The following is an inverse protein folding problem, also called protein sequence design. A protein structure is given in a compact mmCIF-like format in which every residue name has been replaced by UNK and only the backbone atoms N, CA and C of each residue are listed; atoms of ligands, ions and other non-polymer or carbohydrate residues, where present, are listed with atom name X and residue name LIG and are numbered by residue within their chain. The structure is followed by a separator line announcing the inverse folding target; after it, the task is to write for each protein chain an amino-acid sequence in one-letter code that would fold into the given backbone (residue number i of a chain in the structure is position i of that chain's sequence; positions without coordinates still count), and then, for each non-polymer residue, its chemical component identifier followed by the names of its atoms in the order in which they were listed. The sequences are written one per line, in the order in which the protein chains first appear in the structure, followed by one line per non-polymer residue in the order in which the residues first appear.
data_IF_952146538480
#
_entry.id   IF_952146538480
#
_cell.length_a   1.000
_cell.length_b   1.000
_cell.length_c   1.000
_cell.angle_alpha   90.00
_cell.angle_beta   90.00
_cell.angle_gamma   90.00
#
_symmetry.space_group_name_H-M   'P 1'
#
loop_
_entity.id
_entity.type
_entity.pdbx_description
1 polymer ?
#
# COMPACT_ATOMS: atom_id res chain seq x y z
N UNK A 1 -25.87 0.22 -6.03
CA UNK A 1 -24.11 -0.20 -5.09
C UNK A 1 -23.39 0.79 -6.30
N UNK A 2 -22.16 1.29 -5.96
CA UNK A 2 -21.28 1.80 -6.76
C UNK A 2 -20.38 0.77 -6.94
N UNK A 3 -20.29 0.97 -8.37
CA UNK A 3 -19.30 -0.17 -8.95
C UNK A 3 -18.26 0.28 -8.85
N UNK A 4 -17.46 1.36 -8.13
CA UNK A 4 -16.27 1.94 -8.19
C UNK A 4 -15.86 2.19 -6.93
N UNK A 5 -14.46 2.15 -6.59
CA UNK A 5 -14.21 2.54 -5.40
C UNK A 5 -14.61 3.86 -4.73
N UNK A 6 -14.88 4.27 -3.33
CA UNK A 6 -14.67 5.54 -2.68
C UNK A 6 -13.17 6.04 -2.63
N UNK A 7 -12.23 5.55 -2.82
CA UNK A 7 -10.88 5.88 -2.77
C UNK A 7 -10.49 5.46 -4.03
N UNK A 8 -9.29 6.17 -4.71
CA UNK A 8 -8.56 5.56 -5.22
C UNK A 8 -7.63 4.35 -5.14
N UNK A 9 -7.02 3.58 -5.74
CA UNK A 9 -6.58 2.26 -5.18
C UNK A 9 -5.06 3.16 -5.16
N UNK A 10 -4.47 4.09 -5.79
CA UNK A 10 -3.21 4.65 -5.99
C UNK A 10 -3.34 5.83 -4.84
N UNK A 11 -4.32 6.20 -4.21
CA UNK A 11 -3.94 6.74 -2.74
C UNK A 11 -3.39 5.90 -1.65
N UNK A 12 -3.22 4.66 -1.90
CA UNK A 12 -2.81 3.70 -0.96
C UNK A 12 -1.02 3.07 -1.31
N UNK A 13 -0.53 2.96 -0.45
CA UNK A 13 1.42 1.89 -0.36
C UNK A 13 0.52 0.41 -0.86
N UNK A 14 1.16 0.22 -1.75
CA UNK A 14 1.15 -1.46 -2.35
C UNK A 14 1.93 -1.65 -1.42
N UNK A 15 3.03 -1.72 -0.39
CA UNK A 15 3.85 -2.39 0.49
C UNK A 15 3.38 -1.91 1.49
N UNK A 16 3.05 -1.18 1.91
CA UNK A 16 2.20 -1.43 3.55
C UNK A 16 0.97 -0.87 4.08
N UNK A 17 -0.07 -0.69 2.65
CA UNK A 17 -1.55 -0.70 2.66
C UNK A 17 -1.51 0.60 3.06
N UNK A 18 -0.69 1.60 3.60
CA UNK A 18 -1.27 2.92 4.39
C UNK A 18 -1.76 3.94 3.18
N UNK A 19 -2.57 5.03 3.43
CA UNK A 19 -2.80 5.95 2.62
C UNK A 19 -1.20 6.97 2.46
N UNK A 20 -1.39 7.78 1.03
CA UNK A 20 -0.31 7.93 0.90
C UNK A 20 -0.82 9.53 -0.37
N UNK A 21 -0.22 10.95 0.50
CA UNK A 21 0.00 11.41 -0.24
C UNK A 21 0.46 11.79 -2.16
N UNK A 22 -0.04 12.01 -3.00
CA UNK A 22 0.62 12.39 -4.43
C UNK A 22 2.34 12.91 -4.30
N UNK A 23 2.69 13.95 -3.23
CA UNK A 23 4.12 14.69 -3.26
C UNK A 23 4.91 13.23 -2.13
N UNK A 24 3.87 12.12 -1.83
CA UNK A 24 4.62 10.94 -1.14
C UNK A 24 4.54 9.97 -1.87
N UNK A 25 3.92 9.87 -2.90
CA UNK A 25 4.38 8.25 -3.74
C UNK A 25 5.01 8.97 -4.43
N UNK A 26 5.97 7.20 -4.82
CA UNK A 26 6.72 6.84 -6.08
C UNK A 26 6.29 5.50 -6.62
N UNK A 27 6.69 6.08 -8.39
CA UNK A 27 6.52 4.73 -8.37
C UNK A 27 7.50 3.41 -8.15
N UNK A 28 6.88 2.04 -8.14
CA UNK A 28 7.51 1.35 -7.76
C UNK A 28 8.48 1.23 -8.91
N UNK A 29 10.24 1.30 -8.92
CA UNK A 29 11.39 1.56 -9.64
C UNK A 29 11.65 -0.22 -9.58
N UNK A 30 12.40 -0.32 -10.65
CA UNK A 30 13.17 -1.54 -10.49
C UNK A 30 14.00 -2.40 -9.66
N UNK A 31 14.98 -1.08 -8.86
CA UNK A 31 15.44 -1.53 -7.26
C UNK A 31 14.75 -1.44 -6.70
N UNK A 32 13.32 -0.95 -6.27
CA UNK A 32 11.95 -1.40 -5.40
C UNK A 32 11.59 -3.06 -5.26
N UNK A 33 11.43 -3.22 -6.82
CA UNK A 33 11.13 -4.20 -7.05
C UNK A 33 11.92 -5.28 -6.55
N UNK A 34 13.27 -5.24 -6.90
CA UNK A 34 14.11 -6.19 -6.57
C UNK A 34 14.65 -6.46 -4.78
N UNK A 35 14.60 -4.93 -4.31
CA UNK A 35 14.59 -5.35 -3.32
C UNK A 35 13.83 -5.80 -2.38
N UNK A 36 12.28 -5.61 -2.99
CA UNK A 36 10.94 -6.32 -2.50
C UNK A 36 11.17 -7.63 -2.43
N UNK A 37 11.17 -7.99 -3.49
CA UNK A 37 11.69 -10.00 -3.33
C UNK A 37 12.79 -10.26 -2.79
N UNK A 38 13.85 -9.82 -2.76
CA UNK A 38 15.19 -10.25 -1.85
C UNK A 38 14.63 -10.16 -0.23
N UNK A 39 13.98 -9.05 -0.04
CA UNK A 39 13.62 -8.83 1.76
C UNK A 39 12.21 -9.41 2.25
N UNK A 40 11.51 -9.60 1.32
CA UNK A 40 10.30 -10.30 1.48
C UNK A 40 9.75 -11.61 0.91
N UNK A 41 11.01 -12.08 0.02
CA UNK A 41 10.74 -13.69 -0.53
C UNK A 41 9.72 -13.73 -1.53
N UNK A 42 8.69 -12.87 -1.73
CA UNK A 42 7.84 -12.48 -3.09
C UNK A 42 7.75 -11.60 -3.90
N UNK A 43 7.62 -11.53 -5.12
CA UNK A 43 7.50 -10.79 -6.41
C UNK A 43 6.28 -9.53 -5.88
N UNK A 44 6.74 -8.26 -6.50
CA UNK A 44 5.41 -7.18 -6.73
C UNK A 44 4.45 -7.50 -7.71
N UNK A 45 3.44 -8.16 -7.32
CA UNK A 45 2.11 -8.82 -8.55
C UNK A 45 1.14 -7.48 -8.66
N UNK A 46 -0.14 -7.96 -9.43
CA UNK A 46 -1.07 -7.59 -9.81
C UNK A 46 -0.82 -5.80 -10.23
N UNK A 47 -0.17 -5.38 -10.80
CA UNK A 47 0.82 -3.93 -11.35
C UNK A 47 -0.36 -3.82 -12.55
N UNK A 48 -0.91 -4.58 -12.95
CA UNK A 48 -1.68 -4.51 -14.14
C UNK A 48 -3.38 -4.29 -13.61
N UNK A 49 -3.47 -4.82 -12.53
CA UNK A 49 -5.26 -4.92 -12.05
C UNK A 49 -5.85 -3.56 -11.22
N UNK A 50 -6.91 -3.48 -11.04
CA UNK A 50 -7.28 -2.25 -11.30
C UNK A 50 -7.84 -2.17 -9.05
N UNK A 51 -8.05 -3.26 -8.23
CA UNK A 51 -7.75 -3.44 -7.65
C UNK A 51 -6.84 -3.69 -6.44
N UNK A 52 -5.30 -3.45 -6.63
CA UNK A 52 -4.54 -3.28 -6.31
C UNK A 52 -3.85 -2.23 -6.55
N UNK A 53 -2.48 -1.51 -5.61
CA UNK A 53 -1.74 -0.18 -5.67
C UNK A 53 -1.05 -0.01 -6.75
N UNK A 54 -0.60 0.61 -7.72
CA UNK A 54 0.18 0.88 -8.95
C UNK A 54 1.52 2.00 -8.37
N UNK A 55 1.40 2.31 -7.00
CA UNK A 55 2.31 3.02 -6.45
C UNK A 55 2.85 2.51 -4.88
N UNK A 56 4.12 2.86 -4.21
CA UNK A 56 4.13 3.30 -3.14
C UNK A 56 4.99 3.97 -2.27
N UNK A 57 4.73 4.47 -0.77
CA UNK A 57 5.04 5.25 -0.14
C UNK A 57 6.44 5.60 -0.20
N UNK A 58 7.18 6.77 -0.29
CA UNK A 58 8.74 7.77 -0.41
C UNK A 58 9.07 6.64 0.45
N UNK A 59 8.74 6.52 1.84
CA UNK A 59 9.17 6.23 3.40
C UNK A 59 9.47 4.81 2.49
N UNK A 60 8.44 3.81 2.29
CA UNK A 60 8.69 2.29 2.29
C UNK A 60 9.85 2.11 0.85
N UNK A 61 9.85 2.94 -0.21
CA UNK A 61 10.76 3.31 -1.04
C UNK A 61 12.10 3.16 -1.13
N UNK A 62 12.03 4.24 0.09
CA UNK A 62 13.90 4.76 0.88
C UNK A 62 14.28 3.66 1.54
N UNK A 63 13.17 3.00 2.40
CA UNK A 63 13.64 2.39 3.50
C UNK A 63 14.01 0.86 3.27
N UNK A 64 13.53 0.19 1.61
CA UNK A 64 13.85 -0.80 1.11
C UNK A 64 14.84 -0.55 0.30
N UNK A 65 15.65 0.73 -0.49
CA UNK A 65 16.08 1.12 -1.18
C UNK A 65 18.05 0.97 0.30
N UNK A 66 17.39 1.86 1.32
CA UNK A 66 18.30 1.68 1.99
C UNK A 66 19.00 0.45 2.61
N UNK A 67 17.77 -0.65 2.94
CA UNK A 67 18.16 -2.16 3.46
C UNK A 67 18.99 -3.08 2.39
N UNK A 68 18.90 -2.29 0.89
CA UNK A 68 19.27 -3.28 -0.03
C UNK A 68 20.97 -2.64 0.06
N UNK A 69 21.19 -1.44 -0.02
CA UNK A 69 22.46 -1.26 -0.14
C UNK A 69 23.38 -1.18 1.60
N UNK A 70 22.43 -1.63 2.31
CA UNK A 70 23.33 -2.49 3.82
C UNK A 70 23.20 -0.92 4.81
N UNK A 71 22.56 0.29 3.96
CA UNK A 71 22.43 1.45 5.43
C UNK A 71 21.41 1.32 6.16
N UNK A 72 20.27 0.45 6.05
CA UNK A 72 19.26 0.30 7.38
C UNK A 72 19.43 -1.75 7.21
N UNK A 73 19.05 -1.49 8.64
CA UNK A 73 19.02 -3.40 8.88
C UNK A 73 17.57 -3.90 8.66
N UNK A 74 16.63 -3.36 9.12
CA UNK A 74 15.29 -3.83 8.51
C UNK A 74 14.34 -2.92 7.73
N UNK A 75 13.27 -3.57 7.46
CA UNK A 75 11.81 -2.87 7.61
C UNK A 75 11.10 -3.00 8.83
N UNK A 76 9.78 -2.05 8.95
CA UNK A 76 9.39 -2.20 10.05
C UNK A 76 8.34 -3.20 10.09
N UNK A 77 8.04 -4.00 9.17
CA UNK A 77 7.65 -5.43 9.27
C UNK A 77 8.14 -6.55 8.70
N UNK A 78 7.79 -7.54 8.62
CA UNK A 78 8.57 -8.82 7.99
C UNK A 78 7.63 -9.21 6.71
N UNK A 79 6.37 -9.03 6.75
CA UNK A 79 5.28 -9.31 5.57
C UNK A 79 4.68 -8.04 5.28
N UNK A 80 4.55 -7.53 4.23
CA UNK A 80 3.85 -6.63 3.31
C UNK A 80 2.79 -6.81 3.36
N UNK A 81 1.24 -5.80 2.87
CA UNK A 81 0.54 -5.95 3.00
C UNK A 81 -0.10 -7.01 1.01
N UNK A 82 -0.66 -7.87 1.77
CA UNK A 82 -1.12 -8.75 0.51
C UNK A 82 -2.47 -8.46 -0.06
N UNK A 83 -2.65 -8.21 -1.02
CA UNK A 83 -3.54 -7.57 -1.67
C UNK A 83 -4.35 -8.82 -2.80
N UNK A 84 -5.42 -9.00 -2.56
CA UNK A 84 -6.61 -9.81 -3.48
C UNK A 84 -7.50 -9.12 -3.98
N UNK A 85 -8.19 -9.48 -4.72
CA UNK A 85 -9.49 -8.69 -5.72
C UNK A 85 -10.50 -8.96 -4.51
N UNK A 86 -11.08 -7.58 -4.64
CA UNK A 86 -11.98 -7.82 -3.30
C UNK A 86 -13.22 -8.25 -4.36
N UNK A 87 -14.45 -8.91 -3.33
CA UNK A 87 -15.46 -10.04 -4.02
C UNK A 87 -16.47 -8.82 -3.86
N UNK A 88 -16.70 -7.78 -3.27
CA UNK A 88 -17.86 -6.51 -2.91
C UNK A 88 -17.31 -5.40 -2.47
N UNK A 89 -17.85 -3.98 -2.57
CA UNK A 89 -17.78 -2.95 -2.13
C UNK A 89 -18.34 -2.42 -1.06
N UNK A 90 -18.63 -3.04 -0.05
CA UNK A 90 -19.25 -3.32 1.25
C UNK A 90 -18.36 -3.39 2.70
N UNK A 91 -18.04 -4.42 2.39
CA UNK A 91 -17.28 -5.01 3.65
C UNK A 91 -15.95 -5.78 3.10
N UNK A 92 -15.45 -5.88 1.60
CA UNK A 92 -14.55 -7.10 1.50
C UNK A 92 -13.64 -5.85 0.22
N UNK A 93 -14.08 -4.69 0.46
CA UNK A 93 -12.96 -3.47 -0.32
C UNK A 93 -12.44 -2.71 0.40
N UNK A 94 -11.31 -2.57 1.09
CA UNK A 94 -10.31 -2.03 1.26
C UNK A 94 -10.13 -0.46 1.21
N UNK A 95 -10.47 -0.44 0.01
CA UNK A 95 -10.39 1.64 -0.52
C UNK A 95 -11.45 1.97 -0.24
N UNK A 96 -12.92 1.44 -0.21
CA UNK A 96 -14.18 1.62 0.15
C UNK A 96 -14.16 1.38 1.22
N UNK A 97 -13.48 0.92 2.76
CA UNK A 97 -13.73 0.70 3.94
C UNK A 97 -12.80 1.82 4.54
N UNK A 98 -11.83 2.39 4.21
CA UNK A 98 -10.93 3.32 4.64
C UNK A 98 -11.42 4.61 4.88
N UNK A 99 -11.82 5.76 5.45
CA UNK A 99 -12.47 7.20 5.11
C UNK A 99 -12.02 7.92 4.13
N UNK A 100 -13.12 8.52 3.30
CA UNK A 100 -12.77 8.99 2.16
C UNK A 100 -11.49 10.42 2.20
N UNK A 101 -10.80 9.58 1.38
CA UNK A 101 -9.16 10.58 0.88
C UNK A 101 -9.54 11.98 0.65
N UNK A 102 -10.70 12.19 -0.57
CA UNK A 102 -11.12 13.55 -0.90
C UNK A 102 -11.69 13.98 0.48
N UNK A 103 -11.22 15.69 0.27
CA UNK A 103 -11.48 16.51 1.26
C UNK A 103 -10.24 17.22 2.13
N UNK A 104 -8.88 16.69 1.81
CA UNK A 104 -7.87 17.20 2.85
C UNK A 104 -7.64 16.71 3.77
N UNK A 105 -7.10 15.31 3.81
CA UNK A 105 -6.40 14.28 4.97
C UNK A 105 -4.91 15.25 5.12
N UNK A 106 -5.18 15.35 6.31
CA UNK A 106 -3.89 16.01 7.16
C UNK A 106 -2.76 15.56 7.54
N UNK A 107 -1.62 14.95 7.98
CA UNK A 107 -0.71 14.74 8.47
C UNK A 107 -1.22 14.11 9.62
N UNK A 108 -1.93 14.94 10.47
CA UNK A 108 -2.64 14.51 12.17
C UNK A 108 -3.83 13.62 11.56
N UNK A 109 -4.55 13.71 10.50
CA UNK A 109 -6.11 12.60 10.48
C UNK A 109 -5.93 11.44 9.72
N UNK A 110 -4.09 11.39 8.90
CA UNK A 110 -3.52 10.20 8.61
C UNK A 110 -3.39 9.28 9.91
N UNK A 111 -3.49 9.86 10.88
CA UNK A 111 -2.30 8.86 12.33
C UNK A 111 -3.40 8.07 13.03
N UNK A 112 -4.95 8.87 13.22
CA UNK A 112 -5.98 8.65 13.18
C UNK A 112 -6.84 7.16 12.53
N UNK A 113 -5.82 6.96 11.04
CA UNK A 113 -6.73 6.13 10.35
C UNK A 113 -6.41 4.58 10.60
N UNK A 114 -7.71 4.10 11.14
CA UNK A 114 -7.50 2.15 11.19
C UNK A 114 -7.68 1.73 10.02
N UNK A 115 -6.66 0.71 9.93
CA UNK A 115 -6.36 -0.13 8.39
C UNK A 115 -7.56 -1.16 8.57
N UNK A 116 -8.17 -1.54 7.64
CA UNK A 116 -9.03 -2.96 8.10
C UNK A 116 -8.30 -3.83 7.94
N UNK A 117 -8.22 -5.49 8.46
CA UNK A 117 -7.32 -6.27 7.94
C UNK A 117 -8.61 -6.93 7.36
N UNK A 118 -8.78 -7.42 6.07
CA UNK A 118 -10.25 -8.29 5.83
C UNK A 118 -9.21 -9.19 4.42
N UNK A 119 -9.98 -10.02 3.97
CA UNK A 119 -9.81 -10.97 2.94
C UNK A 119 -9.12 -10.39 1.66
N UNK A 120 -9.50 -9.45 1.46
CA UNK A 120 -8.94 -8.78 0.25
C UNK A 120 -7.72 -7.82 0.35
N UNK A 121 -7.39 -7.67 1.86
CA UNK A 121 -6.01 -6.87 2.26
C UNK A 121 -5.82 -7.11 3.48
N UNK A 122 -4.31 -7.77 3.53
CA UNK A 122 -4.58 -8.47 4.85
C UNK A 122 -2.67 -7.52 5.10
N UNK A 123 -3.26 -6.99 6.33
CA UNK A 123 -2.23 -6.09 6.70
C UNK A 123 -0.86 -6.81 7.34
N UNK A 124 0.00 -5.41 7.04
CA UNK A 124 1.38 -6.41 7.43
C UNK A 124 1.67 -6.16 8.99
N UNK A 125 2.38 -7.16 8.94
CA UNK A 125 2.72 -8.21 10.39
C UNK A 125 4.54 -8.05 10.62
#
# INVERSE_FOLDING_TARGET
MPRICVNSVDNFCYICGELTFAAQQNIISAVVKKAYHLYFGCKIGDQDKYWAPHVCCRTCAITLSKWFHGKRKAMPFAVPVIWREPTNHIDDCYFCMVPPASGGFTKKKKRTIEYPNIPSALRPV
#
